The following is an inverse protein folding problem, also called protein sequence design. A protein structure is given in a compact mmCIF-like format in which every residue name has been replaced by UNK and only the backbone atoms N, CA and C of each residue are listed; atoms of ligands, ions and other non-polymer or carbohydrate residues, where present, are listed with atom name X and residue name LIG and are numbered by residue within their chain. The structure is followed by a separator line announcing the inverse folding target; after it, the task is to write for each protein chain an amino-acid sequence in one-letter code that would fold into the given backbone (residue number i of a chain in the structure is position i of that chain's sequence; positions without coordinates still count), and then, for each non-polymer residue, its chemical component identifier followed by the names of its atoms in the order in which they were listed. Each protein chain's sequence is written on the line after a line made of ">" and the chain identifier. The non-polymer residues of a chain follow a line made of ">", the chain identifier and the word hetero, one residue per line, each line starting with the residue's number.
data_IF_928182080122
#
_entry.id   IF_928182080122
#
_cell.length_a   1.000
_cell.length_b   1.000
_cell.length_c   1.000
_cell.angle_alpha   90.00
_cell.angle_beta   90.00
_cell.angle_gamma   90.00
#
_symmetry.space_group_name_H-M   'P 1'
#
loop_
_entity.id
_entity.type
_entity.pdbx_description
1 polymer ?
#
# COMPACT_ATOMS: atom_id res chain seq x y z
N UNK A 1 -8.72 -9.93 -15.51
CA UNK A 1 -7.45 -8.74 -14.64
C UNK A 1 -7.87 -7.90 -15.07
N UNK A 2 -8.16 -6.92 -16.68
CA UNK A 2 -8.66 -5.55 -17.05
C UNK A 2 -9.49 -5.14 -16.64
N UNK A 3 -10.67 -5.70 -15.89
CA UNK A 3 -12.09 -5.41 -15.52
C UNK A 3 -12.12 -5.19 -14.24
N UNK A 4 -11.54 -6.22 -13.25
CA UNK A 4 -10.72 -5.89 -11.84
C UNK A 4 -9.82 -4.88 -11.33
N UNK A 5 -9.10 -4.15 -12.25
CA UNK A 5 -8.88 -2.73 -12.16
C UNK A 5 -9.21 -1.91 -12.29
N UNK A 6 -10.10 -1.66 -13.43
CA UNK A 6 -11.44 -0.96 -13.38
C UNK A 6 -11.89 -0.89 -12.18
N UNK A 7 -12.46 -1.93 -11.86
CA UNK A 7 -13.34 -2.32 -10.51
C UNK A 7 -12.64 -1.47 -9.10
N UNK A 8 -11.36 -1.79 -8.76
CA UNK A 8 -10.61 -1.43 -8.45
C UNK A 8 -10.08 -0.27 -8.00
N UNK A 9 -10.10 0.87 -9.29
CA UNK A 9 -9.76 2.14 -9.79
C UNK A 9 -11.26 3.07 -9.03
N UNK A 10 -12.37 1.96 -9.56
CA UNK A 10 -13.54 2.69 -9.58
C UNK A 10 -13.85 3.16 -7.97
N UNK A 11 -13.65 1.96 -7.56
CA UNK A 11 -14.33 1.91 -5.87
C UNK A 11 -13.02 2.61 -5.26
N UNK A 12 -12.03 3.01 -5.97
CA UNK A 12 -11.12 4.10 -5.16
C UNK A 12 -11.42 5.88 -5.02
N UNK A 13 -11.42 5.23 -6.21
CA UNK A 13 -13.06 7.05 -6.90
C UNK A 13 -14.07 7.45 -6.16
N UNK A 14 -15.22 6.03 -6.00
CA UNK A 14 -15.66 6.25 -5.42
C UNK A 14 -15.37 6.32 -3.84
N UNK A 15 -14.19 6.36 -3.25
CA UNK A 15 -14.10 6.41 -1.92
C UNK A 15 -13.78 7.48 -1.28
N UNK A 16 -12.81 8.41 -2.80
CA UNK A 16 -12.27 9.71 -2.77
C UNK A 16 -13.54 10.66 -2.04
N UNK A 17 -14.91 10.04 -2.93
CA UNK A 17 -16.15 10.66 -2.99
C UNK A 17 -16.63 10.87 -1.30
N UNK A 18 -16.69 9.86 -0.75
CA UNK A 18 -17.23 9.01 0.96
C UNK A 18 -16.95 10.53 1.84
N UNK A 19 -17.24 11.55 1.70
CA UNK A 19 -17.88 12.52 2.89
C UNK A 19 -17.05 12.44 3.94
N UNK A 20 -16.05 11.92 4.31
CA UNK A 20 -14.80 12.02 5.36
C UNK A 20 -13.38 12.88 5.15
N UNK A 21 -13.76 13.81 5.30
CA UNK A 21 -12.65 15.15 5.77
C UNK A 21 -11.66 14.48 6.68
N UNK A 22 -11.61 13.42 7.20
CA UNK A 22 -10.62 12.55 7.42
C UNK A 22 -9.41 11.73 7.01
N UNK A 23 -9.71 11.28 5.56
CA UNK A 23 -8.95 10.41 4.92
C UNK A 23 -8.25 10.80 3.74
N UNK A 24 -8.61 11.80 2.98
CA UNK A 24 -7.95 12.02 2.08
C UNK A 24 -7.22 13.64 2.68
N UNK A 25 -5.80 13.99 3.00
CA UNK A 25 -5.34 15.19 3.37
C UNK A 25 -5.47 16.17 2.14
N UNK A 26 -4.34 15.54 1.69
CA UNK A 26 -3.54 16.49 0.21
C UNK A 26 -3.50 15.66 -0.57
N UNK A 27 -3.56 16.36 -1.90
CA UNK A 27 -3.56 16.18 -3.33
C UNK A 27 -2.72 17.24 -3.85
N UNK A 28 -2.04 16.37 -5.16
CA UNK A 28 -1.00 17.78 -5.71
C UNK A 28 -0.88 17.18 -7.28
N UNK A 29 -0.09 17.43 -8.06
CA UNK A 29 0.71 17.25 -9.09
C UNK A 29 2.56 17.34 -8.89
N UNK A 30 2.97 16.11 -9.32
CA UNK A 30 4.86 16.00 -9.62
C UNK A 30 5.00 16.41 -11.15
N UNK A 31 5.91 16.71 -11.28
CA UNK A 31 6.71 17.25 -12.47
C UNK A 31 8.47 16.93 -12.24
N UNK A 32 9.23 16.44 -13.08
CA UNK A 32 10.40 15.91 -13.00
C UNK A 32 11.20 15.06 -14.08
N UNK A 33 12.20 15.13 -13.49
CA UNK A 33 13.35 14.76 -14.70
C UNK A 33 13.64 13.40 -13.94
N UNK A 34 13.99 11.92 -14.74
CA UNK A 34 14.81 10.92 -14.11
C UNK A 34 16.14 10.34 -14.98
N UNK A 35 16.69 9.35 -14.48
CA UNK A 35 17.64 8.86 -15.18
C UNK A 35 17.93 7.51 -14.48
N UNK A 36 17.79 6.50 -15.16
CA UNK A 36 17.49 5.28 -15.42
C UNK A 36 18.48 4.48 -16.25
N UNK A 37 18.99 3.25 -15.34
CA UNK A 37 19.50 1.78 -16.21
C UNK A 37 19.04 0.86 -15.80
N UNK A 38 19.90 -0.25 -16.74
CA UNK A 38 19.19 -1.22 -17.01
C UNK A 38 20.56 -2.12 -16.13
N UNK A 39 20.58 -3.22 -15.31
CA UNK A 39 20.77 -4.00 -14.34
C UNK A 39 20.61 -5.40 -15.05
N UNK A 40 21.74 -6.29 -15.36
CA UNK A 40 21.77 -7.34 -16.35
C UNK A 40 22.14 -8.60 -15.52
N UNK A 41 21.68 -9.43 -15.13
CA UNK A 41 22.28 -10.58 -14.63
C UNK A 41 21.93 -11.89 -15.47
N UNK A 42 23.04 -12.12 -16.22
CA UNK A 42 23.07 -13.15 -17.01
C UNK A 42 23.84 -14.37 -16.68
N UNK A 43 23.06 -15.45 -16.79
CA UNK A 43 24.44 -16.85 -16.25
C UNK A 43 25.54 -16.98 -17.69
N UNK A 44 27.12 -17.03 -17.01
CA UNK A 44 27.59 -17.12 -17.53
C UNK A 44 27.60 -17.66 -19.18
N UNK A 45 26.83 -19.35 -18.81
CA UNK A 45 26.68 -20.22 -20.47
C UNK A 45 26.24 -19.32 -21.25
N UNK A 46 25.27 -18.36 -21.11
CA UNK A 46 24.70 -17.50 -22.46
C UNK A 46 26.28 -17.16 -23.13
N UNK A 47 25.76 -17.67 -24.44
CA UNK A 47 25.99 -16.48 -25.59
C UNK A 47 26.20 -15.55 -25.46
N UNK A 48 25.31 -14.44 -24.55
CA UNK A 48 24.58 -13.20 -24.54
C UNK A 48 25.73 -12.35 -23.23
N UNK A 49 26.36 -13.29 -22.41
CA UNK A 49 27.35 -12.66 -21.23
C UNK A 49 28.33 -12.23 -21.51
N UNK A 50 29.19 -12.83 -22.44
CA UNK A 50 30.32 -11.59 -22.73
C UNK A 50 29.68 -10.28 -23.52
N UNK A 51 28.56 -10.15 -23.87
CA UNK A 51 28.13 -8.96 -24.83
C UNK A 51 27.62 -7.95 -23.87
N UNK A 52 27.00 -8.13 -22.65
CA UNK A 52 26.48 -7.76 -22.12
C UNK A 52 27.60 -7.54 -21.29
N UNK A 53 28.57 -8.49 -20.75
CA UNK A 53 29.71 -8.03 -19.47
C UNK A 53 30.63 -6.86 -20.48
N UNK A 54 30.87 -6.80 -21.41
CA UNK A 54 31.54 -5.77 -22.23
C UNK A 54 30.73 -4.73 -22.61
N UNK A 55 29.49 -4.31 -22.60
CA UNK A 55 28.64 -3.48 -22.92
C UNK A 55 28.79 -2.65 -21.87
N UNK A 56 29.06 -1.26 -22.66
CA UNK A 56 29.15 0.05 -21.16
C UNK A 56 27.43 0.67 -21.28
N UNK A 57 26.77 0.20 -20.44
CA UNK A 57 25.50 0.80 -19.68
C UNK A 57 25.77 2.16 -19.18
N UNK A 58 24.69 2.47 -19.78
CA UNK A 58 24.72 4.15 -19.42
C UNK A 58 23.47 4.58 -18.83
N UNK A 59 22.74 5.49 -17.88
CA UNK A 59 22.13 6.18 -17.48
C UNK A 59 21.09 7.24 -18.53
N UNK A 60 20.62 6.44 -18.70
CA UNK A 60 19.59 6.98 -19.55
C UNK A 60 18.81 8.22 -19.53
N UNK A 61 18.82 9.69 -19.67
CA UNK A 61 17.46 10.79 -19.05
C UNK A 61 16.44 10.48 -19.49
N UNK A 62 14.89 10.71 -18.93
CA UNK A 62 13.57 10.78 -19.14
C UNK A 62 13.45 12.00 -17.99
N UNK A 63 11.96 11.58 -18.34
CA UNK A 63 10.99 12.71 -17.77
C UNK A 63 9.73 11.84 -16.55
N UNK A 64 9.13 12.78 -15.41
CA UNK A 64 8.22 12.13 -14.63
C UNK A 64 7.72 13.32 -14.75
N UNK A 65 5.88 12.70 -15.12
CA UNK A 65 4.72 13.63 -14.49
C UNK A 65 3.72 13.13 -14.03
N UNK A 66 2.94 13.55 -13.25
CA UNK A 66 1.65 12.51 -12.18
C UNK A 66 0.83 13.66 -11.51
N UNK A 67 0.37 12.77 -10.36
CA UNK A 67 -0.07 13.74 -9.71
C UNK A 67 -0.41 12.61 -8.43
N UNK A 68 -0.83 12.50 -7.05
CA UNK A 68 -0.28 12.04 -6.00
C UNK A 68 -1.57 12.45 -4.79
N UNK A 69 -1.73 11.41 -4.34
CA UNK A 69 -2.61 11.95 -2.98
C UNK A 69 -2.10 11.45 -1.49
N UNK A 70 -2.44 12.03 -0.58
CA UNK A 70 -1.79 11.63 0.58
C UNK A 70 -2.77 11.51 1.74
N UNK A 71 -2.56 10.37 1.92
CA UNK A 71 -3.74 9.86 3.05
C UNK A 71 -3.71 9.89 4.54
N UNK A 72 -4.52 10.30 5.30
CA UNK A 72 -4.78 10.56 6.72
C UNK A 72 -3.29 11.68 7.16
N UNK A 73 -4.09 12.41 8.30
CA UNK A 73 -3.21 13.51 8.85
C UNK A 73 -2.20 13.16 10.63
N UNK A 74 -1.57 12.43 10.49
CA UNK A 74 -0.95 11.97 11.70
C UNK A 74 0.20 13.04 11.65
N UNK A 75 1.17 13.45 12.91
CA UNK A 75 1.94 14.30 12.75
C UNK A 75 3.45 14.06 12.47
N UNK A 76 3.62 12.81 12.27
CA UNK A 76 4.87 12.19 12.06
C UNK A 76 4.40 11.13 10.56
N UNK A 77 3.69 10.89 10.31
CA UNK A 77 3.25 9.65 9.12
C UNK A 77 2.17 9.87 8.80
N UNK A 78 1.89 9.92 7.43
CA UNK A 78 1.10 9.50 6.44
C UNK A 78 0.86 8.38 5.16
N UNK A 79 -0.16 8.06 4.56
CA UNK A 79 0.41 7.34 3.46
C UNK A 79 0.43 8.05 2.20
N UNK A 80 1.32 7.88 1.23
CA UNK A 80 1.21 8.77 -0.24
C UNK A 80 0.87 7.86 -1.43
N UNK A 81 -0.44 7.63 -2.00
CA UNK A 81 -0.36 6.79 -3.12
C UNK A 81 -0.02 7.84 -4.50
N UNK A 82 0.47 7.37 -5.92
CA UNK A 82 1.00 8.03 -6.80
C UNK A 82 0.39 7.75 -8.14
N UNK A 83 0.05 7.86 -9.10
CA UNK A 83 -0.35 7.81 -10.34
C UNK A 83 1.09 8.65 -11.65
N UNK A 84 1.99 8.32 -11.83
CA UNK A 84 2.94 8.98 -12.79
C UNK A 84 2.87 7.94 -14.19
N UNK A 85 2.92 9.14 -15.43
CA UNK A 85 3.80 8.91 -16.00
C UNK A 85 5.31 8.75 -16.06
N UNK A 86 6.13 7.75 -16.72
CA UNK A 86 7.51 7.67 -16.05
C UNK A 86 8.35 7.01 -17.44
N UNK A 87 9.22 8.02 -17.77
CA UNK A 87 10.13 7.50 -18.86
C UNK A 87 11.54 7.09 -18.26
N UNK A 88 11.55 5.70 -18.97
CA UNK A 88 12.72 4.50 -18.44
C UNK A 88 13.90 4.11 -19.72
N UNK A 89 14.82 3.40 -19.37
CA UNK A 89 15.48 2.54 -20.18
C UNK A 89 17.22 2.91 -19.87
N UNK A 90 17.50 1.95 -20.89
CA UNK A 90 19.02 2.40 -21.01
C UNK A 90 19.75 2.46 -22.25
N UNK A 91 20.54 3.53 -22.00
CA UNK A 91 22.01 3.66 -23.19
C UNK A 91 23.20 2.55 -23.27
N UNK A 92 23.63 2.20 -24.18
CA UNK A 92 24.42 1.15 -24.72
C UNK A 92 25.08 0.79 -25.58
N UNK A 93 26.14 0.97 -25.75
CA UNK A 93 27.20 0.52 -27.00
C UNK A 93 28.20 -0.74 -26.40
N UNK A 94 28.22 -1.60 -27.69
CA UNK A 94 28.47 -3.00 -27.57
C UNK A 94 29.65 -2.71 -27.73
N UNK A 95 30.27 -2.44 -27.30
CA UNK A 95 31.95 -2.22 -27.76
C UNK A 95 32.78 -3.38 -28.50
N UNK A 96 33.76 -3.36 -29.11
CA UNK A 96 34.17 -4.18 -30.30
C UNK A 96 32.88 -5.07 -31.43
N UNK A 97 32.00 -4.85 -31.49
CA UNK A 97 30.70 -4.97 -32.27
C UNK A 97 30.05 -4.01 -33.51
N UNK A 98 30.04 -3.36 -32.91
CA UNK A 98 29.17 -1.47 -33.24
C UNK A 98 29.72 -0.43 -32.74
N UNK A 99 30.12 0.72 -33.36
CA UNK A 99 30.10 2.24 -32.93
C UNK A 99 29.05 3.05 -32.27
N UNK A 100 28.05 2.11 -32.97
CA UNK A 100 26.66 2.49 -32.38
C UNK A 100 26.18 2.69 -31.32
N UNK A 101 25.82 3.39 -30.40
CA UNK A 101 25.21 3.82 -28.93
C UNK A 101 23.34 3.59 -29.53
N UNK A 102 22.87 2.37 -28.82
CA UNK A 102 21.48 1.97 -28.82
C UNK A 102 21.19 3.14 -27.77
N UNK A 103 19.97 3.57 -27.85
CA UNK A 103 19.42 4.66 -26.94
C UNK A 103 17.87 3.80 -26.73
N UNK A 104 17.47 2.67 -26.05
CA UNK A 104 16.27 1.92 -25.89
C UNK A 104 15.20 2.88 -24.45
N UNK A 105 14.21 3.19 -24.85
CA UNK A 105 13.63 3.95 -23.86
C UNK A 105 12.28 3.09 -23.61
N UNK A 106 11.48 2.96 -22.38
CA UNK A 106 10.62 2.22 -22.20
C UNK A 106 9.84 3.56 -21.30
N UNK A 107 8.51 3.55 -21.82
CA UNK A 107 7.77 4.64 -21.07
C UNK A 107 6.46 3.76 -20.26
N UNK A 108 6.29 4.15 -18.68
CA UNK A 108 5.77 3.23 -17.66
C UNK A 108 4.09 4.20 -17.57
N UNK A 109 3.67 3.72 -16.65
CA UNK A 109 2.42 4.16 -16.19
C UNK A 109 2.97 3.63 -14.50
N UNK A 110 3.15 4.20 -13.70
CA UNK A 110 3.87 4.14 -12.28
C UNK A 110 2.92 4.12 -11.08
N UNK A 111 2.24 3.15 -10.55
CA UNK A 111 1.64 3.72 -9.03
C UNK A 111 2.11 3.29 -8.15
N UNK A 112 3.00 3.97 -7.06
CA UNK A 112 3.34 4.19 -5.99
C UNK A 112 2.93 4.10 -5.10
N UNK A 113 2.73 3.18 -3.52
CA UNK A 113 2.35 3.68 -2.60
C UNK A 113 3.44 3.82 -1.67
N UNK A 114 3.66 4.92 -0.68
CA UNK A 114 4.46 4.89 0.48
C UNK A 114 3.86 5.29 1.63
N UNK A 115 4.10 4.81 2.57
CA UNK A 115 4.84 5.30 3.38
C UNK A 115 5.88 6.79 3.76
N UNK A 116 4.98 7.78 4.35
CA UNK A 116 5.81 9.25 4.64
C UNK A 116 6.18 9.66 5.59
N UNK A 117 7.16 9.98 6.19
CA UNK A 117 7.70 9.96 7.54
C UNK A 117 8.23 11.87 7.66
N UNK A 118 7.48 12.78 8.44
CA UNK A 118 7.88 13.82 8.60
C UNK A 118 8.78 14.24 9.26
N UNK A 119 9.39 15.53 9.63
CA UNK A 119 9.99 15.52 10.97
C UNK A 119 9.52 17.16 11.06
N UNK A 120 8.28 17.66 11.89
CA UNK A 120 7.73 19.10 11.92
C UNK A 120 8.52 20.16 12.57
N UNK A 121 9.89 19.62 13.33
CA UNK A 121 10.44 20.42 14.24
C UNK A 121 11.66 21.71 12.85
N UNK A 122 11.09 22.19 12.24
CA UNK A 122 12.18 23.12 11.43
C UNK A 122 11.10 24.02 9.82
N UNK A 123 11.72 25.28 10.19
CA UNK A 123 11.31 26.11 8.59
C UNK A 123 10.93 25.27 7.43
N UNK A 124 11.68 24.31 7.39
CA UNK A 124 11.12 23.51 6.42
C UNK A 124 10.07 22.01 6.74
N UNK A 125 9.55 21.31 5.70
CA UNK A 125 9.51 20.01 6.18
C UNK A 125 10.05 18.78 5.38
N UNK A 126 11.70 18.32 6.14
CA UNK A 126 11.94 17.24 5.33
C UNK A 126 10.74 15.97 5.79
N UNK A 127 11.35 15.06 4.75
CA UNK A 127 10.17 14.00 4.73
C UNK A 127 11.11 12.64 3.96
N UNK A 128 11.04 11.64 4.46
CA UNK A 128 11.35 10.34 4.09
C UNK A 128 10.23 9.63 3.59
N UNK A 129 10.46 8.80 2.31
CA UNK A 129 9.23 8.04 2.03
C UNK A 129 9.63 6.62 1.12
N UNK A 130 9.14 5.73 2.02
CA UNK A 130 9.72 4.29 1.42
C UNK A 130 8.16 3.44 0.96
N UNK A 131 8.50 2.61 -0.13
CA UNK A 131 7.18 2.16 -0.36
C UNK A 131 7.58 1.02 -1.71
N UNK A 132 6.01 0.38 -1.92
CA UNK A 132 6.01 -0.57 -2.79
C UNK A 132 5.90 0.52 -4.09
N UNK A 133 5.98 -0.26 -5.55
CA UNK A 133 5.92 0.56 -6.56
C UNK A 133 5.60 -0.74 -7.88
N UNK A 134 4.27 -0.03 -8.69
CA UNK A 134 3.88 -1.15 -9.95
C UNK A 134 4.20 -0.12 -11.03
N UNK A 135 4.71 -0.51 -12.10
CA UNK A 135 5.05 -0.13 -13.75
C UNK A 135 4.51 -1.20 -14.44
N UNK A 136 3.75 -0.52 -15.32
CA UNK A 136 2.68 -0.73 -16.24
C UNK A 136 3.37 -0.02 -17.33
N UNK A 137 4.14 -0.83 -18.59
CA UNK A 137 4.45 -0.69 -20.00
C UNK A 137 3.38 -0.37 -20.85
N UNK A 138 3.16 0.98 -20.99
CA UNK A 138 2.55 1.93 -22.02
C UNK A 138 3.44 1.67 -23.66
N UNK A 139 4.30 1.99 -23.95
CA UNK A 139 5.06 2.52 -24.83
C UNK A 139 6.60 1.98 -24.44
N UNK A 140 7.11 1.38 -25.74
CA UNK A 140 8.57 0.95 -25.77
C UNK A 140 8.78 1.19 -27.16
N UNK A 141 10.54 1.95 -27.22
CA UNK A 141 10.99 2.36 -28.18
C UNK A 141 12.46 1.31 -28.37
N UNK A 142 12.52 0.39 -28.84
CA UNK A 142 13.66 -0.59 -28.63
C UNK A 142 14.74 0.06 -30.35
N UNK A 143 16.30 0.56 -29.72
CA UNK A 143 16.66 0.74 -30.78
C UNK A 143 17.46 -0.74 -31.69
N UNK A 144 18.18 -1.07 -30.56
CA UNK A 144 18.67 -2.41 -30.59
C UNK A 144 18.11 -4.04 -31.10
N UNK A 145 18.78 -4.68 -31.79
CA UNK A 145 18.42 -5.82 -32.33
C UNK A 145 18.12 -6.70 -31.50
N UNK A 146 18.34 -6.62 -29.53
CA UNK A 146 18.37 -7.55 -29.16
C UNK A 146 16.84 -8.21 -28.66
N UNK A 147 16.74 -9.44 -29.33
CA UNK A 147 15.17 -9.94 -28.97
C UNK A 147 14.37 -10.20 -27.53
N UNK A 148 15.59 -9.56 -26.64
CA UNK A 148 15.09 -9.44 -25.28
C UNK A 148 13.96 -8.75 -25.07
N UNK A 149 13.98 -7.28 -25.22
CA UNK A 149 13.17 -6.24 -25.37
C UNK A 149 11.44 -6.58 -26.09
N UNK A 150 11.31 -7.57 -27.21
CA UNK A 150 10.20 -7.69 -27.23
C UNK A 150 9.73 -8.48 -26.52
N UNK A 151 10.18 -9.79 -25.82
CA UNK A 151 9.30 -10.11 -24.65
C UNK A 151 9.15 -9.69 -23.18
N UNK A 152 9.93 -8.26 -22.93
CA UNK A 152 9.85 -7.28 -21.91
C UNK A 152 7.91 -7.37 -21.07
N UNK A 153 7.90 -8.23 -20.16
CA UNK A 153 6.78 -7.87 -19.30
C UNK A 153 6.06 -7.05 -18.95
N UNK A 154 4.64 -6.89 -19.30
CA UNK A 154 4.00 -5.37 -19.50
C UNK A 154 3.94 -4.93 -17.80
N UNK A 155 3.78 -5.91 -17.04
CA UNK A 155 3.79 -5.35 -15.56
C UNK A 155 5.18 -5.40 -14.99
N UNK A 156 5.48 -4.79 -13.54
CA UNK A 156 6.83 -4.70 -13.05
C UNK A 156 6.98 -4.37 -11.37
N UNK A 157 6.40 -5.02 -10.74
CA UNK A 157 6.69 -4.76 -9.46
C UNK A 157 8.05 -4.64 -8.83
N UNK A 158 8.72 -3.20 -7.78
CA UNK A 158 9.78 -2.65 -7.43
C UNK A 158 9.28 -2.24 -5.75
N UNK A 159 10.50 -1.33 -5.56
CA UNK A 159 10.63 -0.94 -4.13
C UNK A 159 11.02 0.86 -4.69
N UNK A 160 10.53 1.60 -3.77
CA UNK A 160 11.04 2.87 -4.41
C UNK A 160 11.41 3.90 -2.56
N UNK A 161 12.17 4.71 -2.72
CA UNK A 161 12.90 5.16 -1.51
C UNK A 161 13.02 6.66 -1.94
N UNK A 162 12.00 7.49 -1.46
CA UNK A 162 12.30 9.50 -1.35
C UNK A 162 12.78 9.51 -0.09
N UNK A 163 13.41 10.81 -0.54
CA UNK A 163 14.02 11.93 0.80
C UNK A 163 13.61 12.80 -0.21
N UNK A 164 12.55 14.29 0.62
CA UNK A 164 12.50 15.36 0.14
C UNK A 164 12.02 16.03 1.47
N UNK A 165 11.86 17.41 0.69
CA UNK A 165 11.54 19.09 1.39
C UNK A 165 10.16 19.81 1.51
N UNK A 166 9.42 20.07 2.03
CA UNK A 166 7.94 20.75 1.95
C UNK A 166 8.54 22.14 2.28
N UNK A 167 7.88 23.11 1.50
CA UNK A 167 8.00 24.35 1.55
C UNK A 167 6.70 24.92 1.50
N UNK A 168 6.24 25.93 2.74
CA UNK A 168 4.82 26.33 2.68
C UNK A 168 5.54 27.96 2.15
N UNK A 169 5.57 28.10 0.60
CA UNK A 169 5.45 29.02 0.21
C UNK A 169 4.54 30.30 0.09
N UNK A 170 3.81 30.38 1.32
CA UNK A 170 2.28 31.32 1.62
C UNK A 170 1.33 30.17 0.56
N UNK A 171 1.07 30.76 -0.73
CA UNK A 171 -0.62 30.41 -1.31
C UNK A 171 0.18 29.04 -1.96
N UNK A 172 1.22 28.80 -2.31
CA UNK A 172 2.46 27.99 -3.22
C UNK A 172 2.56 27.21 -2.04
N UNK A 173 2.21 25.85 -1.54
CA UNK A 173 3.04 24.82 -1.11
C UNK A 173 3.68 24.15 -2.02
N UNK A 174 5.02 23.91 -2.19
CA UNK A 174 5.82 23.30 -3.41
C UNK A 174 6.50 21.92 -2.41
N UNK A 175 6.97 21.06 -2.74
CA UNK A 175 8.12 19.94 -2.47
C UNK A 175 9.19 20.07 -3.66
N UNK A 176 10.29 19.37 -2.98
CA UNK A 176 11.31 18.95 -3.34
C UNK A 176 11.65 17.30 -3.31
N UNK A 177 11.78 16.66 -4.44
CA UNK A 177 11.91 15.27 -4.31
C UNK A 177 12.75 14.48 -4.74
N UNK A 178 14.01 14.11 -4.31
CA UNK A 178 14.90 13.12 -4.43
C UNK A 178 14.27 11.80 -4.55
N UNK A 179 14.00 10.88 -5.54
CA UNK A 179 13.82 9.54 -5.47
C UNK A 179 14.66 8.58 -6.51
N UNK A 180 15.03 7.49 -5.43
CA UNK A 180 15.63 5.85 -5.64
C UNK A 180 14.51 4.90 -6.23
N UNK A 181 14.46 3.98 -7.43
CA UNK A 181 13.42 3.49 -7.37
C UNK A 181 14.34 2.07 -8.40
N UNK A 182 13.77 0.62 -7.32
CA UNK A 182 14.63 -0.48 -7.50
C UNK A 182 13.15 -1.52 -8.34
N UNK A 183 13.23 -2.23 -9.27
CA UNK A 183 12.42 -2.86 -9.65
C UNK A 183 13.11 -4.81 -9.67
N UNK A 184 11.73 -4.88 -8.99
CA UNK A 184 12.10 -6.85 -9.30
C UNK A 184 11.93 -6.95 -10.28
N UNK A 185 13.13 -8.14 -10.45
CA UNK A 185 13.28 -8.77 -12.02
C UNK A 185 12.42 -8.94 -12.98
N UNK A 186 12.59 -8.21 -14.15
CA UNK A 186 11.94 -8.56 -15.17
C UNK A 186 12.55 -9.73 -15.39
N UNK A 187 11.90 -11.07 -15.08
CA UNK A 187 12.01 -12.52 -15.38
C UNK A 187 11.49 -12.67 -16.92
N UNK A 188 12.48 -12.43 -17.93
CA UNK A 188 12.19 -12.81 -19.01
C UNK A 188 12.75 -14.23 -19.24
N UNK A 189 11.54 -14.86 -18.86
CA UNK A 189 11.56 -16.25 -19.37
C UNK A 189 11.85 -16.88 -20.62
N UNK A 190 12.68 -17.26 -21.23
CA UNK A 190 13.22 -18.03 -22.07
C UNK A 190 13.55 -19.48 -22.19
N UNK A 191 12.80 -20.79 -22.68
CA UNK A 191 12.84 -21.75 -22.20
C UNK A 191 14.62 -22.48 -22.10
N UNK A 192 15.27 -21.45 -22.74
CA UNK A 192 16.63 -22.21 -22.64
C UNK A 192 17.98 -20.69 -21.91
N UNK A 193 17.53 -19.74 -21.64
CA UNK A 193 18.12 -18.40 -21.06
C UNK A 193 17.47 -17.76 -19.78
N UNK A 194 17.61 -17.87 -18.26
CA UNK A 194 17.51 -17.37 -17.68
C UNK A 194 18.46 -15.68 -17.69
N UNK A 195 18.06 -14.42 -18.29
CA UNK A 195 18.13 -13.16 -18.48
C UNK A 195 17.17 -12.51 -17.19
N UNK A 196 18.10 -11.65 -16.11
CA UNK A 196 16.90 -10.91 -15.31
C UNK A 196 17.41 -9.82 -15.05
N UNK A 197 16.46 -8.78 -15.95
CA UNK A 197 16.72 -7.49 -16.11
C UNK A 197 16.39 -6.48 -14.75
N UNK A 198 16.76 -5.64 -14.17
CA UNK A 198 16.09 -4.89 -13.14
C UNK A 198 16.57 -3.59 -13.33
N UNK A 199 15.58 -2.32 -13.86
CA UNK A 199 15.71 -0.78 -14.16
C UNK A 199 16.06 -0.50 -12.74
N UNK A 200 17.04 0.25 -12.19
CA UNK A 200 17.01 1.11 -11.82
C UNK A 200 17.20 2.50 -12.32
N UNK A 201 16.65 3.81 -11.07
CA UNK A 201 16.21 4.49 -11.38
C UNK A 201 16.34 5.92 -10.30
N UNK A 202 17.23 6.97 -10.69
CA UNK A 202 17.21 8.30 -9.98
C UNK A 202 16.23 9.07 -10.67
N UNK A 203 15.23 9.92 -9.68
CA UNK A 203 14.23 10.75 -9.97
C UNK A 203 14.75 12.26 -9.49
N UNK A 204 14.62 13.19 -9.75
CA UNK A 204 14.44 14.73 -8.66
C UNK A 204 12.96 15.15 -9.10
N UNK A 205 12.23 15.68 -8.45
CA UNK A 205 10.56 16.05 -9.06
C UNK A 205 10.32 17.08 -7.75
N UNK A 206 9.41 18.08 -8.44
CA UNK A 206 9.07 19.03 -7.81
C UNK A 206 7.46 18.70 -7.82
N UNK A 207 7.27 18.97 -6.47
CA UNK A 207 5.67 18.66 -6.61
C UNK A 207 4.86 20.03 -6.04
N UNK A 208 3.49 19.74 -6.00
CA UNK A 208 2.70 20.97 -5.92
C UNK A 208 1.34 20.78 -5.16
N UNK A 209 1.81 20.94 -4.62
CA UNK A 209 -0.08 20.89 -3.72
C UNK A 209 -1.06 21.80 -4.34
N UNK A 210 -1.78 20.82 -4.41
CA UNK A 210 -2.96 22.14 -5.08
C UNK A 210 -3.95 22.18 -3.30
N UNK A 211 -3.44 23.30 -2.68
CA UNK A 211 -4.20 23.91 -2.24
C UNK A 211 -5.91 24.01 -2.58
N UNK A 212 -6.96 23.67 -2.10
CA UNK A 212 -8.50 23.87 -2.39
C UNK A 212 -9.36 22.64 -2.73
N UNK A 213 -10.11 22.14 -2.16
CA UNK A 213 -11.45 22.10 -2.28
C UNK A 213 -12.02 21.64 -0.85
N UNK A 214 -11.47 21.26 0.12
CA UNK A 214 -11.83 20.94 1.17
C UNK A 214 -10.97 21.82 2.30
N UNK A 215 -11.30 23.16 2.27
CA UNK A 215 -11.64 24.17 4.03
C UNK A 215 -12.85 23.47 3.95
N UNK A 216 -12.69 23.07 5.38
CA UNK A 216 -12.89 22.93 6.59
C UNK A 216 -13.78 24.17 6.48
N UNK A 217 -15.01 23.55 6.94
CA UNK A 217 -15.66 24.55 7.54
C UNK A 217 -15.00 24.93 8.77
N UNK A 218 -14.19 26.04 9.01
CA UNK A 218 -13.56 26.81 10.15
C UNK A 218 -14.58 27.65 10.47
N UNK A 219 -15.44 26.33 11.55
CA UNK A 219 -15.84 27.28 12.87
C UNK A 219 -14.57 27.62 13.47
N UNK A 220 -15.01 28.73 13.25
CA UNK A 220 -14.64 29.72 14.22
C UNK A 220 -14.96 29.47 15.46
N UNK A 221 -14.18 28.52 15.61
CA UNK A 221 -14.19 28.63 17.42
C UNK A 221 -13.81 29.66 17.82
N UNK A 222 -14.86 30.40 18.05
CA UNK A 222 -15.16 31.80 18.36
C UNK A 222 -14.77 31.34 19.77
N UNK A 223 -12.86 31.60 20.21
CA UNK A 223 -11.90 31.96 21.28
C UNK A 223 -12.37 33.28 21.81
N UNK A 224 -13.92 33.54 22.49
CA UNK A 224 -14.71 34.40 23.27
C UNK A 224 -14.50 33.55 24.37
N UNK A 225 -13.96 32.60 25.14
CA UNK A 225 -14.32 32.67 26.34
C UNK A 225 -13.75 34.10 27.02
N UNK A 226 -14.69 34.74 27.72
CA UNK A 226 -14.27 35.64 28.94
C UNK A 226 -12.83 35.23 29.55
N UNK A 227 -12.19 36.01 29.66
CA UNK A 227 -11.01 36.17 30.60
C UNK A 227 -11.93 36.21 32.24
N UNK A 228 -12.68 35.07 32.75
CA UNK A 228 -13.02 35.40 34.10
C UNK A 228 -11.60 36.02 34.96
N UNK A 229 -11.00 37.55 34.97
CA UNK A 229 -10.40 37.79 35.54
C UNK A 229 -10.71 37.61 37.24
N UNK A 230 -10.34 35.99 37.70
CA UNK A 230 -10.81 36.13 39.76
C UNK A 230 -10.32 37.51 39.97
N UNK A 231 -11.44 38.01 40.86
CA UNK A 231 -10.60 38.78 41.68
C UNK A 231 -9.44 38.48 42.54
N UNK A 232 -8.96 39.45 42.83
CA UNK A 232 -7.58 39.06 43.99
C UNK A 232 -8.06 39.10 45.04
N UNK A 233 -8.11 38.00 45.84
CA UNK A 233 -8.42 37.38 47.48
C UNK A 233 -8.31 39.20 48.16
N UNK A 234 -9.39 39.56 48.78
CA UNK A 234 -9.54 41.05 50.15
C UNK A 234 -8.78 40.13 50.89
N UNK A 235 -8.23 40.45 51.56
CA UNK A 235 -7.82 40.10 53.08
C UNK A 235 -8.89 40.35 53.54
N UNK A 236 -9.50 39.28 54.32
CA UNK A 236 -10.81 39.30 55.07
C UNK A 236 -10.13 38.81 56.67
N UNK A 237 -10.13 39.32 57.34
CA UNK A 237 -10.35 39.27 58.66
C UNK A 237 -10.81 38.12 59.78
N UNK A 238 -9.98 37.26 60.53
CA UNK A 238 -10.46 36.02 61.41
C UNK A 238 -11.77 36.92 61.98
N UNK A 239 -12.92 35.41 61.60
CA UNK A 239 -14.08 35.30 62.15
C UNK A 239 -14.20 33.54 62.14
N UNK A 240 -14.33 33.11 63.39
CA UNK A 240 -15.02 31.53 63.31
C UNK A 240 -15.81 31.36 62.98
N UNK A 241 -16.27 30.30 62.40
CA UNK A 241 -17.24 29.79 61.99
C UNK A 241 -17.28 28.14 61.82
N UNK A 242 -17.04 27.40 62.42
CA UNK A 242 -17.53 25.91 62.32
C UNK A 242 -18.74 26.06 61.21
N UNK A 243 -18.97 25.38 60.24
CA UNK A 243 -19.85 24.65 59.40
C UNK A 243 -19.39 22.98 58.52
N UNK A 244 -19.90 22.14 58.55
CA UNK A 244 -19.94 20.91 58.00
C UNK A 244 -18.93 20.62 57.13
N UNK A 245 -18.77 19.42 57.89
CA UNK A 245 -17.84 18.49 56.89
C UNK A 245 -19.30 17.04 56.30
N UNK A 246 -19.46 17.17 54.88
CA UNK A 246 -19.55 16.36 54.14
C UNK A 246 -20.27 16.57 52.84
N UNK A 247 -19.55 16.95 51.97
CA UNK A 247 -19.98 16.83 50.12
C UNK A 247 -19.25 15.53 49.98
N UNK A 248 -19.88 14.85 49.56
CA UNK A 248 -19.40 13.38 48.92
C UNK A 248 -18.22 14.14 47.00
N UNK A 249 -17.12 13.63 47.22
CA UNK A 249 -15.89 13.78 46.74
C UNK A 249 -16.45 13.88 45.58
N UNK A 250 -16.59 14.91 43.94
CA UNK A 250 -16.56 15.11 43.06
C UNK A 250 -15.32 14.44 42.23
N UNK A 251 -15.77 12.88 41.63
CA UNK A 251 -14.42 12.34 41.74
C UNK A 251 -13.99 13.26 39.59
N UNK A 252 -12.98 13.69 39.64
CA UNK A 252 -12.79 13.92 38.83
C UNK A 252 -13.21 13.56 37.36
N UNK A 253 -14.23 13.97 36.39
CA UNK A 253 -15.11 13.73 35.71
C UNK A 253 -13.39 13.38 34.09
N UNK A 254 -13.40 12.26 34.04
CA UNK A 254 -12.10 11.89 33.00
C UNK A 254 -12.71 12.69 32.09
N UNK A 255 -12.93 13.70 31.48
CA UNK A 255 -13.34 14.10 30.16
C UNK A 255 -12.16 13.53 29.16
N UNK A 256 -12.11 12.23 28.82
CA UNK A 256 -11.78 11.95 27.40
C UNK A 256 -12.33 12.38 26.69
N UNK A 257 -12.47 13.41 26.07
CA UNK A 257 -13.02 14.07 24.87
C UNK A 257 -12.98 12.71 23.38
N UNK A 258 -13.30 11.76 23.96
CA UNK A 258 -13.26 10.47 23.03
C UNK A 258 -14.18 10.85 21.43
N UNK A 259 -13.43 11.80 20.58
CA UNK A 259 -13.60 12.05 19.66
C UNK A 259 -14.59 10.30 18.88
N UNK A 260 -16.05 10.80 18.28
CA UNK A 260 -17.14 9.90 17.87
C UNK A 260 -17.00 9.99 16.54
N UNK A 261 -16.42 8.44 15.80
CA UNK A 261 -16.29 8.51 15.27
C UNK A 261 -17.30 8.04 14.30
N UNK A 262 -17.66 8.05 13.01
CA UNK A 262 -19.49 7.56 12.28
C UNK A 262 -18.81 6.36 12.22
N UNK A 263 -19.93 5.52 11.65
CA UNK A 263 -19.92 3.77 11.42
C UNK A 263 -19.05 4.13 10.31
N UNK A 264 -19.20 5.35 9.04
CA UNK A 264 -18.26 4.82 7.46
C UNK A 264 -17.25 5.46 7.48
N UNK A 265 -16.38 5.73 8.77
CA UNK A 265 -15.45 5.73 8.66
C UNK A 265 -14.46 4.87 9.41
N UNK A 266 -14.99 4.18 10.78
CA UNK A 266 -15.22 2.68 10.88
C UNK A 266 -14.58 1.54 9.93
N UNK A 267 -15.38 1.93 8.86
CA UNK A 267 -15.44 0.77 8.30
C UNK A 267 -14.61 0.92 6.93
N UNK A 268 -14.24 1.92 6.53
CA UNK A 268 -13.37 2.72 5.56
C UNK A 268 -11.80 2.26 5.82
N UNK A 269 -11.50 2.68 7.21
CA UNK A 269 -10.50 2.28 8.43
C UNK A 269 -9.94 0.74 8.24
N UNK A 270 -10.96 0.33 8.14
CA UNK A 270 -10.67 -1.43 8.49
C UNK A 270 -10.35 -1.93 7.12
N UNK A 271 -11.15 -1.43 5.78
CA UNK A 271 -10.97 -1.62 4.38
C UNK A 271 -9.68 -1.31 4.01
N UNK A 272 -8.74 0.13 4.55
CA UNK A 272 -7.27 0.41 3.88
C UNK A 272 -6.31 -0.72 4.64
N UNK A 273 -6.47 -0.64 6.08
CA UNK A 273 -5.22 -1.41 6.77
C UNK A 273 -6.52 -2.40 7.46
N UNK A 274 -5.76 -3.85 7.97
CA UNK A 274 -6.93 -4.32 8.68
C UNK A 274 -6.50 -4.09 10.25
N UNK A 275 -7.55 -3.97 11.28
CA UNK A 275 -7.06 -3.71 12.67
C UNK A 275 -7.20 -2.18 12.77
N UNK A 276 -7.11 -1.47 11.82
CA UNK A 276 -7.07 0.55 11.88
C UNK A 276 -8.39 0.72 12.79
N UNK A 277 -9.56 0.63 12.48
CA UNK A 277 -10.73 0.78 13.33
C UNK A 277 -10.42 0.45 14.70
N UNK A 278 -10.28 -0.99 14.96
CA UNK A 278 -10.10 -0.73 16.39
C UNK A 278 -8.59 -0.01 16.90
N UNK A 279 -7.80 0.26 16.61
CA UNK A 279 -6.49 0.97 16.75
C UNK A 279 -7.11 2.70 17.24
N UNK A 280 -8.64 3.20 16.05
CA UNK A 280 -8.86 4.26 16.13
C UNK A 280 -9.89 4.26 17.49
N UNK A 281 -10.28 3.14 17.69
CA UNK A 281 -10.96 3.26 18.98
C UNK A 281 -10.56 2.86 20.29
N UNK A 282 -9.52 2.70 19.95
CA UNK A 282 -8.53 2.46 21.31
C UNK A 282 -8.88 0.54 21.67
N UNK A 283 -8.52 0.10 21.13
CA UNK A 283 -8.99 -1.30 21.16
C UNK A 283 -7.55 -2.23 20.55
N UNK A 284 -6.68 -1.84 21.44
CA UNK A 284 -4.98 -2.00 20.74
C UNK A 284 -4.91 -3.29 19.93
N UNK A 285 -5.38 -4.62 21.38
CA UNK A 285 -5.19 -5.82 20.89
C UNK A 285 -5.74 -5.96 19.87
N UNK A 286 -7.18 -6.19 19.63
CA UNK A 286 -8.07 -6.58 18.39
C UNK A 286 -7.41 -6.05 17.45
N UNK A 287 -7.10 -4.87 17.22
CA UNK A 287 -6.56 -3.92 15.81
C UNK A 287 -4.90 -5.03 15.42
N UNK A 288 -4.03 -5.45 16.58
CA UNK A 288 -2.87 -6.12 16.58
C UNK A 288 -3.43 -7.25 15.96
N UNK A 289 -4.40 -7.76 16.30
CA UNK A 289 -4.66 -9.25 15.99
C UNK A 289 -5.28 -9.58 14.14
N UNK A 290 -5.86 -8.34 14.02
CA UNK A 290 -6.15 -7.93 12.81
C UNK A 290 -5.07 -8.11 11.63
N UNK A 291 -4.33 -7.44 11.93
CA UNK A 291 -3.02 -6.56 11.69
C UNK A 291 -1.86 -7.93 11.68
N UNK A 292 -2.22 -8.74 12.55
CA UNK A 292 -1.18 -10.08 12.35
C UNK A 292 -1.49 -11.10 11.68
N UNK A 293 -3.06 -11.60 11.48
CA UNK A 293 -3.57 -12.41 10.73
C UNK A 293 -3.69 -12.68 9.45
N UNK A 294 -3.78 -11.04 9.24
CA UNK A 294 -3.74 -10.34 7.62
C UNK A 294 -2.12 -10.40 6.71
N UNK A 295 -1.39 -10.28 7.95
CA UNK A 295 0.31 -10.57 7.75
C UNK A 295 0.36 -11.76 7.51
N UNK A 296 0.18 -12.47 7.91
CA UNK A 296 0.21 -13.62 8.11
C UNK A 296 -0.35 -14.52 7.06
N UNK A 297 -1.40 -14.01 6.71
CA UNK A 297 -1.82 -14.58 5.83
C UNK A 297 -1.69 -14.08 4.15
N UNK A 298 -0.96 -13.15 4.10
CA UNK A 298 -0.55 -12.46 3.29
C UNK A 298 0.98 -13.04 3.08
N UNK A 299 1.52 -13.15 4.24
CA UNK A 299 2.96 -14.03 4.14
C UNK A 299 2.94 -15.78 3.52
N UNK A 300 1.39 -16.41 4.03
CA UNK A 300 1.37 -18.04 3.80
C UNK A 300 1.21 -17.71 1.90
N UNK A 301 0.20 -16.76 1.59
CA UNK A 301 0.36 -16.62 0.02
C UNK A 301 1.18 -16.69 -0.70
N UNK A 302 1.95 -15.35 -0.75
CA UNK A 302 3.08 -15.13 -1.22
C UNK A 302 4.11 -16.26 -1.21
N UNK A 303 4.43 -17.42 -0.34
CA UNK A 303 5.37 -18.36 -0.16
C UNK A 303 4.63 -19.44 -0.55
N UNK A 304 3.26 -19.81 -0.83
CA UNK A 304 2.68 -20.63 -1.95
C UNK A 304 3.08 -20.05 -3.50
N UNK A 305 2.34 -19.11 -3.34
CA UNK A 305 2.77 -18.13 -5.03
C UNK A 305 4.16 -18.58 -5.76
N UNK A 306 5.65 -18.47 -4.35
CA UNK A 306 6.48 -18.53 -4.79
C UNK A 306 7.32 -20.11 -4.80
N UNK A 307 6.20 -21.14 -4.40
CA UNK A 307 6.01 -22.12 -4.10
C UNK A 307 5.82 -23.28 -5.45
N UNK A 308 4.66 -22.47 -6.04
CA UNK A 308 3.75 -22.96 -7.22
C UNK A 308 4.99 -22.12 -8.26
N UNK A 309 5.16 -21.57 -8.54
CA UNK A 309 5.92 -21.25 -9.76
C UNK A 309 7.32 -21.94 -9.67
N UNK A 310 8.22 -22.28 -8.56
CA UNK A 310 9.22 -23.43 -8.58
C UNK A 310 8.77 -24.82 -9.16
N UNK A 311 7.60 -25.16 -9.28
CA UNK A 311 7.39 -26.19 -9.18
C UNK A 311 6.77 -26.22 -10.99
N UNK A 312 6.27 -25.04 -11.34
CA UNK A 312 5.76 -24.52 -12.84
C UNK A 312 6.77 -24.74 -13.76
N UNK A 313 8.10 -23.92 -13.04
CA UNK A 313 9.84 -23.78 -13.94
C UNK A 313 10.26 -25.33 -13.82
N UNK A 314 10.25 -26.42 -13.09
CA UNK A 314 10.97 -27.54 -12.99
C UNK A 314 9.96 -28.30 -13.71
N UNK A 315 8.45 -27.92 -13.74
CA UNK A 315 7.65 -29.04 -14.69
C UNK A 315 8.10 -28.30 -16.46
N UNK A 316 8.31 -27.28 -16.59
CA UNK A 316 8.88 -27.03 -18.09
C UNK A 316 10.46 -27.44 -18.09
N UNK A 317 11.48 -27.27 -17.70
CA UNK A 317 12.18 -28.10 -17.70
C UNK A 317 12.25 -29.34 -18.31
N UNK A 318 11.29 -29.95 -17.60
CA UNK A 318 11.67 -31.46 -17.60
C UNK A 318 10.28 -32.00 -19.22
N UNK A 319 9.55 -30.91 -19.21
CA UNK A 319 8.78 -30.98 -21.03
C UNK A 319 10.08 -30.83 -21.51
N UNK A 320 10.81 -29.98 -21.64
CA UNK A 320 12.07 -29.55 -22.85
C UNK A 320 13.04 -30.94 -22.73
N UNK A 321 12.93 -31.31 -22.01
CA UNK A 321 14.14 -32.95 -22.24
C UNK A 321 13.46 -34.01 -23.11
N UNK A 322 11.75 -33.81 -23.65
CA UNK A 322 10.88 -34.63 -24.92
C UNK A 322 12.09 -33.90 -25.71
N UNK A 323 12.85 -34.51 -26.60
CA UNK A 323 13.23 -34.15 -27.59
C UNK A 323 12.67 -35.30 -28.85
N UNK A 324 12.51 -34.27 -30.13
CA UNK A 324 12.12 -35.67 -31.15
C UNK A 324 12.69 -36.54 -31.72
N UNK A 325 13.90 -36.68 -30.85
CA UNK A 325 15.13 -38.08 -31.11
C UNK A 325 14.92 -39.06 -29.78
N UNK A 326 14.10 -38.48 -28.71
CA UNK A 326 13.76 -39.01 -27.72
C UNK A 326 13.38 -40.57 -27.85
N UNK A 327 13.58 -41.94 -27.38
CA UNK A 327 13.12 -43.19 -27.84
C UNK A 327 11.32 -43.34 -27.00
N UNK A 328 10.85 -44.05 -27.92
CA UNK A 328 9.58 -44.28 -27.75
C UNK A 328 9.39 -44.54 -26.19
N UNK A 329 10.06 -45.63 -25.43
CA UNK A 329 10.01 -45.87 -24.30
C UNK A 329 10.50 -44.57 -23.28
N UNK A 330 11.62 -43.93 -23.81
CA UNK A 330 12.14 -42.69 -23.20
C UNK A 330 10.59 -41.82 -23.15
N UNK A 331 10.15 -41.41 -23.94
CA UNK A 331 9.07 -40.23 -23.91
C UNK A 331 7.69 -40.69 -23.56
N UNK A 332 7.21 -42.11 -23.17
CA UNK A 332 6.08 -42.53 -22.02
C UNK A 332 6.65 -42.46 -20.73
N UNK A 333 7.54 -42.72 -20.15
CA UNK A 333 8.71 -42.60 -18.71
C UNK A 333 8.38 -40.72 -18.39
N UNK A 334 8.91 -39.88 -19.57
CA UNK A 334 8.44 -38.77 -19.42
C UNK A 334 7.16 -37.82 -19.13
N UNK A 335 6.24 -38.32 -20.05
CA UNK A 335 4.95 -38.03 -20.00
C UNK A 335 4.06 -38.74 -18.65
N UNK A 336 4.47 -39.71 -18.02
CA UNK A 336 4.06 -39.99 -16.83
C UNK A 336 4.84 -39.38 -15.56
N UNK A 337 5.66 -39.07 -15.71
CA UNK A 337 6.47 -38.05 -14.63
C UNK A 337 5.77 -36.36 -14.69
N UNK A 338 5.98 -36.29 -15.99
CA UNK A 338 5.25 -34.85 -16.32
C UNK A 338 3.75 -34.51 -15.72
N UNK A 339 2.75 -35.79 -16.25
CA UNK A 339 1.58 -36.10 -15.97
C UNK A 339 1.53 -35.95 -14.07
N UNK A 340 2.20 -36.40 -13.78
CA UNK A 340 2.28 -36.22 -12.20
C UNK A 340 2.79 -34.93 -11.26
N UNK A 341 3.52 -34.31 -12.47
CA UNK A 341 3.99 -33.37 -11.30
C UNK A 341 2.64 -31.91 -12.31
N UNK A 342 1.98 -32.19 -12.83
CA UNK A 342 0.83 -31.60 -13.10
C UNK A 342 -0.46 -31.78 -12.22
N UNK A 343 -0.51 -32.78 -11.70
CA UNK A 343 -1.57 -33.23 -10.79
C UNK A 343 -0.85 -32.15 -9.07
N UNK A 344 0.66 -32.40 -8.97
CA UNK A 344 0.89 -31.60 -7.34
C UNK A 344 0.70 -29.61 -8.17
N UNK A 345 1.21 -29.36 -9.19
CA UNK A 345 0.88 -28.14 -9.88
C UNK A 345 -0.62 -27.26 -9.47
N UNK A 346 -1.33 -28.46 -10.09
CA UNK A 346 -2.61 -28.04 -9.73
C UNK A 346 -3.71 -28.30 -8.44
N UNK A 347 -2.68 -28.60 -7.71
CA UNK A 347 -3.35 -28.85 -5.96
C UNK A 347 -2.80 -27.80 -5.79
N UNK A 348 -1.31 -27.40 -5.88
CA UNK A 348 -1.18 -25.79 -5.41
C UNK A 348 -1.50 -24.68 -5.70
N UNK A 349 -1.65 -24.72 -7.33
CA UNK A 349 -3.24 -23.54 -7.47
C UNK A 349 -4.05 -23.86 -6.82
N UNK A 350 -5.08 -24.39 -6.34
CA UNK A 350 -6.10 -24.97 -5.21
C UNK A 350 -5.74 -24.48 -3.86
N UNK A 351 -4.49 -24.40 -3.07
CA UNK A 351 -4.39 -24.21 -2.03
C UNK A 351 -3.52 -22.34 -2.48
N UNK A 352 -3.33 -22.17 -3.63
CA UNK A 352 -2.96 -20.46 -3.75
C UNK A 352 -4.30 -19.76 -3.56
N UNK A 353 -5.57 -20.42 -4.19
CA UNK A 353 -6.86 -19.61 -4.52
C UNK A 353 -7.45 -19.66 -2.89
N UNK A 354 -7.49 -20.79 -2.30
CA UNK A 354 -7.46 -21.36 -0.75
C UNK A 354 -6.73 -20.15 0.29
N UNK A 355 -5.72 -19.66 -0.12
CA UNK A 355 -4.92 -18.76 0.60
C UNK A 355 -5.42 -17.38 0.12
N UNK A 356 -5.62 -16.74 -1.06
CA UNK A 356 -6.47 -15.70 -1.36
C UNK A 356 -7.79 -15.75 -0.98
N UNK A 357 -8.42 -16.89 -0.38
CA UNK A 357 -9.75 -16.57 -0.42
C UNK A 357 -9.65 -16.33 1.45
N UNK A 358 -8.70 -16.92 2.11
CA UNK A 358 -8.50 -16.80 3.31
C UNK A 358 -7.91 -15.70 4.09
N UNK A 359 -7.00 -14.84 2.51
CA UNK A 359 -6.63 -12.99 2.81
C UNK A 359 -8.58 -12.28 2.85
N UNK A 360 -9.13 -12.59 1.63
CA UNK A 360 -10.34 -12.23 1.58
C UNK A 360 -10.99 -12.24 2.84
N UNK A 361 -11.30 -13.48 3.40
CA UNK A 361 -12.26 -13.90 4.48
C UNK A 361 -11.45 -13.12 6.04
N UNK A 362 -10.38 -12.47 6.20
CA UNK A 362 -9.92 -11.95 7.19
C UNK A 362 -10.24 -10.41 6.92
N UNK A 363 -10.44 -10.24 5.45
CA UNK A 363 -10.17 -8.75 5.43
C UNK A 363 -12.08 -8.14 5.80
N UNK A 364 -13.16 -9.14 5.47
CA UNK A 364 -14.29 -9.31 5.52
C UNK A 364 -14.63 -8.91 6.48
N UNK A 365 -14.16 -10.15 7.69
CA UNK A 365 -14.31 -10.18 8.66
C UNK A 365 -14.11 -8.63 9.92
N UNK A 366 -12.98 -8.66 9.46
CA UNK A 366 -12.10 -7.04 9.73
C UNK A 366 -12.92 -5.85 9.84
N UNK A 367 -13.47 -5.72 8.71
CA UNK A 367 -15.15 -4.67 8.16
C UNK A 367 -16.07 -5.10 8.60
N UNK A 368 -16.30 -6.06 9.31
CA UNK A 368 -17.87 -6.38 9.57
C UNK A 368 -17.80 -5.96 11.08
N UNK A 369 -16.80 -6.51 11.59
CA UNK A 369 -16.03 -6.23 13.38
C UNK A 369 -16.12 -4.21 12.87
N UNK A 370 -15.27 -4.11 12.04
CA UNK A 370 -15.19 -2.13 12.12
C UNK A 370 -16.86 -1.88 12.01
N UNK A 371 -17.55 -2.23 11.50
CA UNK A 371 -19.04 -2.04 11.80
C UNK A 371 -19.40 -1.96 13.21
N UNK A 372 -19.51 -3.10 13.95
CA UNK A 372 -19.85 -3.55 14.64
C UNK A 372 -19.56 -2.21 16.25
N UNK A 373 -18.11 -1.99 15.64
CA UNK A 373 -17.47 -1.21 16.55
C UNK A 373 -18.34 0.58 16.37
N UNK A 374 -19.19 0.38 15.53
CA UNK A 374 -19.85 1.76 15.84
C UNK A 374 -20.82 2.44 16.66
N UNK A 375 -20.21 3.55 17.07
CA UNK A 375 -21.62 3.74 18.81
C UNK A 375 -22.85 3.98 18.30
N UNK A 376 -22.95 3.85 16.90
CA UNK A 376 -24.33 4.22 16.96
C UNK A 376 -25.16 3.13 16.82
N UNK A 377 -24.82 1.65 16.73
CA UNK A 377 -24.92 0.37 17.09
C UNK A 377 -25.39 -0.21 17.83
N UNK A 378 -26.92 0.17 18.51
CA UNK A 378 -27.37 -0.62 19.87
C UNK A 378 -27.43 -1.92 19.77
N UNK A 379 -26.67 -2.43 20.21
CA UNK A 379 -26.54 -4.44 21.14
C UNK A 379 -27.99 -3.87 22.11
N UNK A 380 -29.42 -4.02 21.46
CA UNK A 380 -29.73 -4.19 22.67
C UNK A 380 -30.51 -5.11 23.12
N UNK A 381 -30.32 -5.65 24.09
CA UNK A 381 -30.27 -7.24 24.93
C UNK A 381 -31.36 -6.80 25.85
N UNK A 382 -32.25 -7.28 25.09
CA UNK A 382 -33.70 -7.46 26.12
C UNK A 382 -34.07 -8.88 27.11
N UNK A 383 -34.14 -8.53 28.18
CA UNK A 383 -34.15 -9.31 29.22
C UNK A 383 -35.57 -9.13 29.08
N UNK A 384 -37.05 -10.54 29.00
CA UNK A 384 -38.44 -9.93 28.91
C UNK A 384 -38.55 -11.38 29.76
N UNK A 385 -38.13 -10.83 31.62
CA UNK A 385 -38.83 -12.46 32.20
C UNK A 385 -40.07 -12.41 32.62
N UNK A 386 -40.54 -13.90 32.11
CA UNK A 386 -42.32 -14.08 32.43
C UNK A 386 -42.25 -15.26 33.37
N UNK A 387 -42.58 -13.85 34.50
CA UNK A 387 -43.03 -14.84 36.03
C UNK A 387 -44.61 -15.64 35.92
N UNK A 388 -44.53 -16.72 35.79
CA UNK A 388 -45.54 -17.67 36.13
C UNK A 388 -45.80 -18.06 37.75
N UNK A 389 -47.06 -18.36 38.06
CA UNK A 389 -47.13 -18.29 39.66
C UNK A 389 -46.33 -20.08 39.41
N UNK A 390 -45.80 -20.56 38.69
CA UNK A 390 -45.50 -22.20 38.85
C UNK A 390 -44.08 -22.14 37.62
N UNK A 391 -43.53 -21.18 37.49
CA UNK A 391 -42.59 -21.17 36.55
C UNK A 391 -41.65 -19.79 35.88
N UNK A 392 -40.31 -19.45 36.08
CA UNK A 392 -39.69 -18.38 35.99
C UNK A 392 -39.28 -18.63 34.36
N UNK A 393 -39.46 -18.28 33.42
CA UNK A 393 -38.91 -18.21 31.87
C UNK A 393 -38.36 -17.00 31.71
N UNK A 394 -37.24 -16.93 31.12
CA UNK A 394 -36.18 -15.71 31.31
C UNK A 394 -35.90 -15.99 29.60
N UNK A 395 -36.50 -15.39 28.88
CA UNK A 395 -36.76 -14.89 27.19
C UNK A 395 -35.43 -13.71 26.85
N UNK A 396 -34.60 -14.33 26.34
CA UNK A 396 -33.09 -13.68 25.84
C UNK A 396 -33.37 -13.02 24.70
N UNK A 397 -33.75 -11.88 24.26
CA UNK A 397 -33.48 -11.38 22.55
C UNK A 397 -32.41 -10.78 22.95
N UNK A 398 -31.89 -10.64 21.90
CA UNK A 398 -30.49 -9.64 20.85
C UNK A 398 -31.36 -9.23 19.70
N UNK A 399 -31.20 -7.93 20.15
CA UNK A 399 -31.88 -7.10 19.09
C UNK A 399 -30.62 -6.49 18.62
N UNK A 400 -30.59 -6.41 17.38
CA UNK A 400 -29.38 -5.44 16.77
C UNK A 400 -29.54 -4.91 15.80
N UNK A 401 -29.79 -3.07 16.41
CA UNK A 401 -30.35 -2.24 15.41
C UNK A 401 -28.82 -1.74 14.65
N UNK A 402 -28.68 -2.12 13.27
CA UNK A 402 -28.29 -1.87 12.00
C UNK A 402 -28.43 -0.36 11.75
#
# INVERSE_FOLDING_TARGET
>A
MRVAILVLILSCVSFLYADNDYLLKDYGIKLGVSAANQDFSIRPESNFYYLVKGGNFRYRPGFICGIYAEWFDERYINMVTEINYVQKGTRFNLSGVTDHEYNNRMDYLSIPVYVKLKFPNLNFLPYLMFGFRYDHLIYKRIESDMLLYDKAKAGNAGTSYCAGYEFDAGSMPLSIEYSYHTQYAMLLEEDQYFYTIRNISHSLVLGYRLKGLMKSGDKKQDSKQPITVFPLPKEADDETGLQDENKPGDQPSEKTGGRKYTRQALVARSLLLPGSAHFSTGRFYSGAAYSLLFAGAVYAYCNRVNHYNREVDEFQKELQKITPSTLLYDAEKIMAEANEMRREIDTDRKVVYLSLAGIAAVYIANALDAVLLAPENRILFTVDPKISKNKTEVNFSVKIDL
#
